data_IF_075487477870
#
_entry.id   IF_075487477870
#
_cell.length_a   1.000
_cell.length_b   1.000
_cell.length_c   1.000
_cell.angle_alpha   90.00
_cell.angle_beta   90.00
_cell.angle_gamma   90.00
#
_symmetry.space_group_name_H-M   'P 1'
#
loop_
_entity.id
_entity.type
_entity.pdbx_description
1 polymer ?
#
# COMPACT_ATOMS: atom_id res chain seq x y z
N UNK A 1 -3.99 3.54 -15.76
CA UNK A 1 -2.48 2.90 -15.14
C UNK A 1 -1.91 2.65 -16.15
N UNK A 2 -0.90 3.13 -16.68
CA UNK A 2 0.13 2.94 -17.46
C UNK A 2 0.66 1.32 -17.07
N UNK A 3 0.57 0.20 -17.14
CA UNK A 3 1.33 -0.84 -17.21
C UNK A 3 2.42 -0.40 -17.43
N UNK A 4 3.54 -0.43 -17.60
CA UNK A 4 4.70 -0.46 -18.25
C UNK A 4 5.06 -1.75 -18.51
N UNK A 5 4.94 -2.60 -19.89
CA UNK A 5 5.36 -3.30 -20.32
C UNK A 5 6.69 -3.64 -19.86
N UNK A 6 6.83 -4.68 -19.60
CA UNK A 6 8.39 -5.29 -18.94
C UNK A 6 9.96 -4.36 -19.68
N UNK A 7 9.90 -3.08 -19.31
CA UNK A 7 10.62 -1.92 -19.91
C UNK A 7 12.41 -1.96 -19.11
N UNK A 8 12.28 -3.00 -18.44
CA UNK A 8 13.65 -3.19 -17.83
C UNK A 8 14.66 -2.78 -18.22
N UNK A 9 14.93 -1.66 -18.09
CA UNK A 9 16.43 -1.09 -17.95
C UNK A 9 16.90 0.27 -19.51
N UNK A 10 15.03 0.00 -20.37
CA UNK A 10 15.09 1.28 -21.00
C UNK A 10 15.62 2.48 -20.86
N UNK A 11 15.63 3.65 -22.08
CA UNK A 11 15.67 5.30 -21.63
C UNK A 11 14.23 5.59 -20.54
N UNK A 12 13.08 5.43 -21.15
CA UNK A 12 11.76 5.67 -20.56
C UNK A 12 11.81 5.21 -19.53
N UNK A 13 11.86 3.94 -19.06
CA UNK A 13 11.94 3.22 -17.73
C UNK A 13 12.86 3.91 -16.46
N UNK A 14 13.76 4.42 -17.29
CA UNK A 14 14.95 4.81 -15.99
C UNK A 14 14.42 6.33 -15.78
N UNK A 15 14.30 7.30 -16.85
CA UNK A 15 13.60 8.41 -16.49
C UNK A 15 12.32 8.57 -15.74
N UNK A 16 11.31 7.37 -15.87
CA UNK A 16 10.34 7.43 -14.77
C UNK A 16 10.86 6.96 -13.86
N UNK A 17 11.80 6.14 -13.31
CA UNK A 17 12.01 5.85 -12.24
C UNK A 17 12.44 6.86 -11.36
N UNK A 18 13.82 7.44 -11.91
CA UNK A 18 14.19 8.63 -11.02
C UNK A 18 13.24 9.68 -11.12
N UNK A 19 12.13 10.20 -11.75
CA UNK A 19 10.98 10.93 -12.00
C UNK A 19 10.19 10.98 -10.83
N UNK A 20 9.73 9.68 -10.55
CA UNK A 20 8.74 9.35 -9.18
C UNK A 20 9.58 8.33 -7.98
N UNK A 21 10.94 8.32 -7.78
CA UNK A 21 11.39 7.67 -6.68
C UNK A 21 12.66 8.23 -6.60
N UNK A 22 13.16 8.04 -5.56
CA UNK A 22 14.45 8.12 -4.78
C UNK A 22 14.45 7.13 -3.59
N UNK A 23 16.17 6.56 -3.78
CA UNK A 23 17.05 6.00 -2.40
C UNK A 23 16.93 6.19 -1.17
N UNK A 24 16.37 6.24 -0.15
CA UNK A 24 17.01 7.08 1.22
C UNK A 24 17.45 5.65 2.19
N UNK A 25 18.37 6.25 2.73
CA UNK A 25 19.28 5.10 3.54
C UNK A 25 18.89 5.41 4.72
N UNK A 26 18.12 4.35 5.96
CA UNK A 26 17.30 4.17 7.13
C UNK A 26 18.73 3.22 7.77
N UNK A 27 19.58 3.84 9.03
CA UNK A 27 20.69 2.75 9.25
C UNK A 27 20.85 1.98 7.47
N UNK A 28 21.07 0.57 8.05
CA UNK A 28 22.38 -0.17 6.99
C UNK A 28 21.00 -0.30 5.98
N UNK A 29 19.81 -0.04 5.78
CA UNK A 29 18.75 -0.27 5.22
C UNK A 29 18.66 0.78 4.09
N UNK A 30 18.19 0.32 3.04
CA UNK A 30 17.88 1.51 1.59
C UNK A 30 16.43 1.17 1.43
N UNK A 31 15.63 1.90 1.54
CA UNK A 31 14.67 2.02 0.99
C UNK A 31 13.92 2.87 0.05
N UNK A 32 13.04 2.39 -0.86
CA UNK A 32 12.45 3.65 -2.02
C UNK A 32 11.72 4.18 -1.18
N UNK A 33 11.89 5.44 -1.88
CA UNK A 33 10.28 6.84 -1.48
C UNK A 33 9.81 6.95 -3.02
N UNK A 34 8.67 7.23 -2.71
CA UNK A 34 8.10 8.38 -3.64
C UNK A 34 8.19 10.00 -3.57
N UNK A 35 9.03 10.74 -4.39
CA UNK A 35 9.59 11.87 -4.45
C UNK A 35 8.64 12.61 -4.29
N UNK A 36 7.43 12.73 -4.59
CA UNK A 36 6.03 13.46 -4.11
C UNK A 36 5.48 12.98 -3.23
N UNK A 37 5.13 12.10 -2.25
CA UNK A 37 4.21 11.86 -1.49
C UNK A 37 5.66 12.06 0.21
N UNK A 38 7.12 11.75 -0.31
CA UNK A 38 8.32 11.80 0.73
C UNK A 38 7.55 10.75 1.96
N UNK A 39 6.50 9.45 1.45
CA UNK A 39 6.80 8.22 2.09
C UNK A 39 7.34 7.20 1.62
N UNK A 40 7.65 6.33 2.41
CA UNK A 40 8.29 4.80 1.47
C UNK A 40 7.41 4.23 0.53
N UNK A 41 7.95 3.66 -0.27
CA UNK A 41 7.31 2.82 -1.38
C UNK A 41 6.74 1.38 -0.91
N UNK A 42 5.58 0.44 -1.23
CA UNK A 42 5.53 -0.82 -0.50
C UNK A 42 5.29 -1.86 -1.53
N UNK A 43 6.28 -2.58 -1.07
CA UNK A 43 6.29 -3.72 -2.16
C UNK A 43 5.33 -4.71 -2.39
N UNK A 44 4.76 -5.73 -3.00
CA UNK A 44 3.78 -6.03 -3.36
C UNK A 44 3.77 -7.03 -2.03
N UNK A 45 5.01 -7.71 -1.32
CA UNK A 45 4.45 -8.66 -0.29
C UNK A 45 4.51 -8.02 0.80
N UNK A 46 4.70 -6.87 0.73
CA UNK A 46 4.17 -5.94 2.28
C UNK A 46 3.23 -5.03 2.22
N UNK A 47 2.40 -5.62 0.80
CA UNK A 47 0.93 -5.20 1.11
C UNK A 47 -0.26 -5.35 2.15
N UNK A 48 -0.01 -6.75 2.55
CA UNK A 48 -1.25 -7.19 3.16
C UNK A 48 -0.82 -6.74 4.45
N UNK A 49 0.82 -7.07 4.89
CA UNK A 49 1.33 -6.61 6.43
C UNK A 49 0.88 -5.25 6.58
N UNK A 50 1.09 -4.21 5.42
CA UNK A 50 1.38 -2.51 6.08
C UNK A 50 -0.23 -2.61 5.89
N UNK A 51 -1.14 -3.02 5.52
CA UNK A 51 -2.77 -2.39 5.77
C UNK A 51 -3.39 -2.93 6.99
N UNK A 52 -2.77 -4.00 7.04
CA UNK A 52 -2.99 -5.04 8.48
C UNK A 52 -3.16 -3.97 9.69
N UNK A 53 -1.51 -3.80 9.50
CA UNK A 53 -1.12 -2.67 10.92
C UNK A 53 -1.73 -1.53 10.69
N UNK A 54 -1.88 -0.75 9.90
CA UNK A 54 -2.93 0.34 9.78
C UNK A 54 -3.92 0.16 10.14
N UNK A 55 -4.47 -0.55 9.71
CA UNK A 55 -6.22 -1.22 10.06
C UNK A 55 -6.40 -1.22 11.84
N UNK A 56 -5.22 -2.50 12.22
CA UNK A 56 -5.14 -2.65 13.48
C UNK A 56 -4.86 -1.33 14.09
N UNK A 57 -3.82 -0.25 14.51
CA UNK A 57 -3.59 0.69 14.91
C UNK A 57 -4.89 1.28 14.74
N UNK A 58 -5.75 1.56 13.97
CA UNK A 58 -6.80 2.36 14.16
C UNK A 58 -7.65 1.62 15.06
N UNK A 59 -7.55 0.15 15.89
CA UNK A 59 -8.59 -0.40 16.28
C UNK A 59 -10.29 -0.85 15.44
N UNK A 60 -9.81 -1.23 14.02
CA UNK A 60 -10.81 -1.78 13.13
C UNK A 60 -11.89 -0.39 12.36
N UNK A 61 -11.30 0.38 12.59
CA UNK A 61 -12.23 1.36 11.58
C UNK A 61 -12.22 1.43 10.33
N UNK A 62 -13.06 1.99 9.43
CA UNK A 62 -14.04 2.10 8.91
C UNK A 62 -12.93 2.50 7.14
N UNK A 63 -13.35 2.45 5.97
CA UNK A 63 -12.55 2.10 4.97
C UNK A 63 -11.46 3.55 5.10
N UNK A 64 -12.68 4.29 5.28
CA UNK A 64 -11.70 6.23 4.76
C UNK A 64 -11.08 6.40 5.80
N UNK A 65 -11.14 5.65 7.26
CA UNK A 65 -10.10 6.13 8.69
C UNK A 65 -8.78 5.50 7.97
N UNK A 66 -9.39 4.35 7.31
CA UNK A 66 -7.78 3.13 7.00
C UNK A 66 -7.22 3.62 5.90
N UNK A 67 -7.90 4.27 4.77
CA UNK A 67 -7.14 4.79 3.59
C UNK A 67 -6.78 6.01 4.03
N UNK A 68 -6.86 6.91 4.98
CA UNK A 68 -6.44 8.03 5.58
C UNK A 68 -4.74 7.50 6.15
N UNK A 69 -5.03 6.26 6.99
CA UNK A 69 -3.58 6.53 7.75
C UNK A 69 -2.58 5.59 6.47
N UNK A 70 -2.91 4.91 6.13
CA UNK A 70 -2.41 4.20 4.70
C UNK A 70 -1.28 5.22 4.26
N UNK A 71 -2.50 6.19 3.10
CA UNK A 71 -1.73 7.28 2.81
C UNK A 71 -0.77 8.25 2.98
N UNK A 72 -1.35 8.39 4.63
CA UNK A 72 -0.10 9.18 5.50
C UNK A 72 1.25 8.58 5.92
N UNK A 73 1.69 7.61 5.27
CA UNK A 73 2.63 6.33 5.77
C UNK A 73 3.28 5.85 5.23
N UNK A 74 2.30 5.70 3.70
CA UNK A 74 2.86 4.65 2.25
C UNK A 74 2.49 5.24 1.21
N UNK A 75 3.11 5.31 0.21
CA UNK A 75 2.70 5.73 -1.13
C UNK A 75 2.97 4.14 -2.04
N UNK A 76 2.07 4.53 -3.41
CA UNK A 76 2.11 3.23 -4.48
C UNK A 76 1.16 2.22 -3.97
N UNK A 77 0.19 2.73 -3.28
CA UNK A 77 -0.81 1.59 -2.76
C UNK A 77 -2.46 2.13 -3.45
N UNK A 78 -2.43 1.37 -4.01
CA UNK A 78 -4.35 1.30 -4.72
C UNK A 78 -4.86 1.44 -3.59
N UNK A 79 -6.04 2.14 -3.72
CA UNK A 79 -7.23 2.59 -2.71
C UNK A 79 -7.99 1.26 -2.96
N UNK A 80 -8.28 0.85 -4.21
CA UNK A 80 -9.04 -0.44 -4.12
C UNK A 80 -8.34 -1.50 -3.79
N UNK A 81 -7.28 -1.88 -3.38
CA UNK A 81 -6.32 -2.92 -2.70
C UNK A 81 -6.95 -2.56 -0.69
N UNK A 82 -6.43 -1.69 -0.65
CA UNK A 82 -7.25 -1.18 0.61
C UNK A 82 -8.62 -2.09 1.16
N UNK A 83 -9.58 -1.80 -0.06
CA UNK A 83 -10.61 -1.98 -0.13
C UNK A 83 -11.48 -3.48 -0.31
N UNK A 84 -10.25 -4.03 -1.39
CA UNK A 84 -9.98 -5.72 -0.64
C UNK A 84 -9.56 -6.18 0.42
N UNK A 85 -8.53 -5.87 0.83
CA UNK A 85 -8.18 -6.44 2.10
C UNK A 85 -9.41 -6.04 3.23
N UNK A 86 -9.98 -4.94 3.22
CA UNK A 86 -11.48 -4.77 4.58
C UNK A 86 -12.08 -5.48 4.15
N UNK A 87 -12.62 -5.96 2.92
CA UNK A 87 -13.61 -6.77 2.78
C UNK A 87 -13.46 -8.12 3.58
N UNK A 88 -12.15 -8.35 3.58
CA UNK A 88 -11.54 -9.57 4.20
C UNK A 88 -11.55 -10.11 5.57
N UNK A 89 -11.84 -9.12 6.70
CA UNK A 89 -11.25 -8.16 7.72
C UNK A 89 -11.96 -9.44 8.51
N UNK A 90 -11.36 -10.47 9.44
CA UNK A 90 -12.60 -11.10 10.01
C UNK A 90 -12.65 -10.48 11.38
N UNK A 91 -12.42 -9.53 11.77
CA UNK A 91 -12.82 -9.08 13.25
C UNK A 91 -13.68 -7.65 12.96
N UNK A 92 -13.60 -7.60 11.72
CA UNK A 92 -14.84 -6.37 11.11
C UNK A 92 -16.34 -7.45 10.91
N UNK A 93 -15.55 -8.63 10.32
CA UNK A 93 -16.80 -9.30 9.74
C UNK A 93 -17.85 -9.60 10.56
N UNK A 94 -17.05 -10.29 11.85
CA UNK A 94 -17.43 -11.01 12.83
C UNK A 94 -17.98 -9.96 14.11
N UNK A 95 -17.55 -8.72 14.07
CA UNK A 95 -18.88 -7.40 14.65
C UNK A 95 -19.72 -6.93 13.68
N UNK A 96 -19.81 -7.00 12.48
CA UNK A 96 -21.19 -6.82 11.75
C UNK A 96 -22.42 -8.09 11.65
N UNK A 97 -22.12 -9.35 12.16
CA UNK A 97 -23.01 -10.03 12.12
C UNK A 97 -23.54 -10.48 10.63
N UNK A 98 -22.61 -10.87 9.84
CA UNK A 98 -23.16 -11.08 8.78
C UNK A 98 -22.30 -12.60 8.64
N UNK A 99 -22.80 -13.29 7.84
CA UNK A 99 -22.18 -14.95 7.43
C UNK A 99 -21.18 -14.64 6.40
N UNK A 100 -20.09 -15.02 6.56
CA UNK A 100 -18.73 -14.84 5.59
C UNK A 100 -19.45 -15.42 3.70
N UNK A 101 -19.29 -14.60 2.77
CA UNK A 101 -19.46 -15.02 1.53
C UNK A 101 -18.21 -16.50 1.74
N UNK A 102 -19.09 -17.54 1.20
CA UNK A 102 -18.34 -18.54 0.65
C UNK A 102 -17.73 -18.23 -0.66
N UNK A 103 -16.65 -18.71 -0.70
CA UNK A 103 -15.52 -18.92 -1.75
C UNK A 103 -15.74 -19.66 -2.71
#
# INVERSE_FOLDING_TARGET
>A
MLVLKDARGEAQFKFWVHKHFKLVTIGELQVVYGIKSNNPVITYEQLYTTIKECHERLGHHGRDKTWREVRQQYCWIPFDVVVIFLSQCDVCWNRKGFPKPIA
#
